data_IF_349106168808
#
_entry.id   IF_349106168808
#
_cell.length_a   1.000
_cell.length_b   1.000
_cell.length_c   1.000
_cell.angle_alpha   90.00
_cell.angle_beta   90.00
_cell.angle_gamma   90.00
#
_symmetry.space_group_name_H-M   'P 1'
#
loop_
_entity.id
_entity.type
_entity.pdbx_description
1 polymer ?
#
# COMPACT_ATOMS: atom_id res chain seq x y z
N UNK A 1 -10.61 8.25 29.14
CA UNK A 1 -10.02 8.56 28.14
C UNK A 1 -10.30 8.02 27.54
N UNK A 2 -9.56 8.09 27.27
CA UNK A 2 -9.40 8.11 25.93
C UNK A 2 -9.03 8.14 25.51
N UNK A 3 -8.69 8.02 24.64
CA UNK A 3 -8.59 7.87 23.99
C UNK A 3 -8.14 7.90 22.77
N UNK A 4 -8.11 7.96 22.54
CA UNK A 4 -7.87 7.87 21.88
C UNK A 4 -7.45 7.99 21.10
N UNK A 5 -7.27 7.69 21.52
CA UNK A 5 -6.70 8.00 20.71
C UNK A 5 -5.93 7.00 19.49
N UNK A 6 -6.02 6.30 19.02
CA UNK A 6 -5.74 5.62 18.12
C UNK A 6 -6.00 6.36 16.96
N UNK A 7 -5.76 7.31 16.76
CA UNK A 7 -5.41 8.15 15.31
C UNK A 7 -5.15 7.22 14.30
N UNK A 8 -6.14 6.72 12.92
CA UNK A 8 -5.31 6.29 12.21
C UNK A 8 -4.46 7.20 11.58
N UNK A 9 -3.89 6.41 10.54
CA UNK A 9 -2.26 6.93 10.03
C UNK A 9 -3.31 7.07 8.52
N UNK A 10 -3.39 9.10 8.05
CA UNK A 10 -4.24 8.79 6.79
C UNK A 10 -3.58 8.13 5.79
N UNK A 11 -4.09 7.55 4.83
CA UNK A 11 -3.54 7.20 3.59
C UNK A 11 -3.50 8.08 2.36
N UNK A 12 -2.75 8.52 1.58
CA UNK A 12 -2.64 9.21 0.45
C UNK A 12 -2.29 8.38 -0.87
N UNK A 13 -3.09 8.49 -1.71
CA UNK A 13 -2.68 7.49 -2.80
C UNK A 13 -1.80 8.51 -3.79
N UNK A 14 -0.33 8.01 -4.62
CA UNK A 14 0.27 9.01 -5.65
C UNK A 14 -1.07 9.24 -6.70
N UNK A 15 -0.86 10.12 -7.28
CA UNK A 15 -1.62 11.05 -8.32
C UNK A 15 -0.67 11.64 -9.19
N UNK A 16 -1.03 11.36 -10.35
CA UNK A 16 0.03 11.71 -11.45
C UNK A 16 -0.23 13.19 -11.85
N UNK A 17 0.37 13.92 -12.09
CA UNK A 17 0.16 15.78 -13.01
C UNK A 17 -1.00 16.28 -13.25
N UNK A 18 -1.68 15.11 -13.82
CA UNK A 18 -2.89 14.77 -14.68
C UNK A 18 -4.45 14.66 -13.88
N UNK A 19 -3.75 14.41 -12.67
CA UNK A 19 -5.11 14.22 -11.87
C UNK A 19 -5.13 12.99 -11.51
N UNK A 20 -4.88 11.63 -12.18
CA UNK A 20 -4.74 10.28 -12.14
C UNK A 20 -4.20 9.31 -11.34
N UNK A 21 -5.70 8.52 -10.26
CA UNK A 21 -4.62 8.19 -9.23
C UNK A 21 -4.56 6.52 -9.75
N UNK A 22 -3.16 6.11 -9.88
CA UNK A 22 -3.31 4.62 -10.57
C UNK A 22 -3.65 3.42 -9.68
N UNK A 23 -3.21 3.30 -8.27
CA UNK A 23 -3.26 2.72 -7.35
C UNK A 23 -5.08 2.61 -7.00
N UNK A 24 -5.61 3.44 -7.28
CA UNK A 24 -7.07 3.84 -6.55
C UNK A 24 -8.17 2.76 -7.44
N UNK A 25 -7.38 3.46 -8.68
CA UNK A 25 -8.06 3.09 -9.77
C UNK A 25 -7.99 1.44 -10.12
N UNK A 26 -6.77 1.00 -9.82
CA UNK A 26 -6.69 0.17 -10.25
C UNK A 26 -7.58 -1.00 -9.03
N UNK A 27 -7.52 -0.49 -7.96
CA UNK A 27 -8.40 -1.79 -6.73
C UNK A 27 -10.00 -1.19 -7.20
N UNK A 28 -10.15 -0.29 -7.62
CA UNK A 28 -11.97 -0.39 -7.80
C UNK A 28 -12.49 -1.04 -9.43
N UNK A 29 -11.48 -1.92 -9.81
CA UNK A 29 -11.37 -2.60 -11.09
C UNK A 29 -11.09 -4.21 -10.49
N UNK A 30 -10.93 -4.34 -9.22
CA UNK A 30 -11.24 -5.70 -8.57
C UNK A 30 -12.25 -5.92 -8.02
N UNK A 31 -12.39 -7.35 -8.04
CA UNK A 31 -13.93 -8.08 -7.38
C UNK A 31 -13.94 -7.19 -5.99
N UNK A 32 -15.16 -7.06 -5.75
CA UNK A 32 -15.39 -6.38 -4.54
C UNK A 32 -14.36 -7.01 -3.13
N UNK A 33 -14.70 -8.28 -3.23
CA UNK A 33 -14.17 -8.95 -1.81
C UNK A 33 -12.91 -9.21 -2.25
N UNK A 34 -11.86 -8.94 -3.07
CA UNK A 34 -10.99 -8.84 -3.00
C UNK A 34 -10.24 -7.63 -2.12
N UNK A 35 -11.18 -6.20 -3.30
CA UNK A 35 -11.28 -4.94 -2.53
C UNK A 35 -11.24 -4.85 -1.14
N UNK A 36 -12.18 -5.29 -0.39
CA UNK A 36 -12.44 -5.53 0.68
C UNK A 36 -11.43 -6.22 1.49
N UNK A 37 -11.10 -7.27 1.48
CA UNK A 37 -10.03 -7.44 1.73
C UNK A 37 -8.50 -6.79 1.71
N UNK A 38 -8.28 -6.05 0.88
CA UNK A 38 -7.23 -5.01 0.84
C UNK A 38 -7.24 -3.65 1.53
N UNK A 39 -8.51 -3.53 1.66
CA UNK A 39 -9.13 -2.23 2.51
C UNK A 39 -8.98 -2.40 4.21
N UNK A 40 -9.24 -3.90 4.42
CA UNK A 40 -8.99 -4.35 5.76
C UNK A 40 -7.60 -4.38 6.13
N UNK A 41 -6.84 -5.19 5.44
CA UNK A 41 -5.29 -5.12 5.66
C UNK A 41 -4.46 -3.69 6.01
N UNK A 42 -4.73 -2.76 4.96
CA UNK A 42 -4.35 -1.27 4.98
C UNK A 42 -5.11 -0.48 6.42
N UNK A 43 -6.65 -0.79 6.48
CA UNK A 43 -6.88 -0.05 7.92
C UNK A 43 -6.05 -0.83 9.26
N UNK A 44 -5.50 -2.27 9.13
CA UNK A 44 -4.75 -2.74 9.95
C UNK A 44 -3.25 -1.95 10.19
N UNK A 45 -2.81 -1.45 8.80
CA UNK A 45 -1.46 -0.86 8.66
C UNK A 45 -2.03 0.65 9.56
N UNK A 46 -2.82 1.43 8.94
CA UNK A 46 -3.40 2.38 9.57
C UNK A 46 -3.45 2.90 11.00
N UNK A 47 -3.91 1.75 11.80
CA UNK A 47 -4.07 1.79 13.20
C UNK A 47 -2.50 1.30 13.72
N UNK A 48 -1.72 -0.30 13.30
CA UNK A 48 -0.87 -0.53 14.03
C UNK A 48 0.62 -0.59 13.72
N UNK A 49 1.07 0.30 12.69
CA UNK A 49 2.01 1.17 12.15
C UNK A 49 3.03 1.52 13.72
N UNK A 50 3.91 0.70 13.23
CA UNK A 50 4.78 -0.34 12.69
C UNK A 50 4.27 -1.83 12.57
N UNK A 51 4.25 -2.13 11.58
CA UNK A 51 3.43 -4.01 11.63
C UNK A 51 4.40 -4.38 10.79
N UNK A 52 4.39 -5.81 11.15
CA UNK A 52 5.75 -6.42 10.32
C UNK A 52 5.14 -7.87 9.78
N UNK A 53 6.24 -8.72 9.18
CA UNK A 53 5.40 -10.02 8.84
C UNK A 53 4.70 -10.78 9.60
N UNK A 54 3.60 -11.53 8.69
CA UNK A 54 3.87 -11.79 7.36
C UNK A 54 3.15 -10.41 6.50
N UNK A 55 2.64 -9.39 7.18
CA UNK A 55 1.80 -8.94 6.91
C UNK A 55 2.69 -7.66 6.39
N UNK A 56 3.48 -6.85 6.10
CA UNK A 56 4.14 -6.07 5.65
C UNK A 56 5.99 -6.22 5.78
N UNK A 57 6.74 -5.73 4.74
CA UNK A 57 7.98 -6.28 4.77
C UNK A 57 9.11 -4.95 4.03
N UNK A 58 9.60 -4.84 4.78
CA UNK A 58 10.40 -3.63 4.17
C UNK A 58 11.25 -4.32 2.74
N UNK A 59 11.28 -3.16 1.76
CA UNK A 59 11.69 -3.57 0.35
C UNK A 59 13.06 -2.86 0.58
N UNK A 60 13.19 -1.87 1.24
CA UNK A 60 14.45 -1.03 1.02
C UNK A 60 13.88 0.03 0.86
N UNK A 61 15.30 1.25 1.24
CA UNK A 61 14.71 2.81 1.09
C UNK A 61 13.51 3.23 0.88
N UNK A 62 13.02 2.85 2.56
CA UNK A 62 12.02 3.63 3.00
C UNK A 62 10.17 3.10 2.15
N UNK A 63 10.62 1.87 0.92
CA UNK A 63 9.37 1.33 0.70
C UNK A 63 8.94 0.59 1.48
N UNK A 64 7.91 0.02 1.90
CA UNK A 64 7.18 -1.28 2.05
C UNK A 64 6.26 -1.67 1.43
N UNK A 65 5.71 -3.06 1.43
CA UNK A 65 4.91 -4.09 0.79
C UNK A 65 4.12 -4.04 2.09
N UNK A 66 2.36 -4.09 1.56
CA UNK A 66 1.27 -5.05 2.17
C UNK A 66 1.23 -6.44 1.42
N UNK A 67 1.16 -7.23 1.98
CA UNK A 67 0.67 -8.52 0.89
C UNK A 67 -0.58 -8.84 1.76
N UNK A 68 -1.24 -9.04 0.94
CA UNK A 68 -3.19 -9.37 0.96
C UNK A 68 -3.36 -10.69 0.17
N UNK A 69 -3.53 -11.55 0.74
CA UNK A 69 -3.93 -12.73 0.64
C UNK A 69 -6.13 -12.57 0.48
N UNK A 70 -6.36 -12.79 -0.95
CA UNK A 70 -7.44 -12.41 -1.57
C UNK A 70 -8.34 -13.85 -1.66
N UNK A 71 -10.07 -13.27 -1.64
CA UNK A 71 -10.54 -14.57 -1.71
C UNK A 71 -10.86 -15.30 -3.18
N UNK A 72 -10.08 -14.73 -3.77
CA UNK A 72 -9.63 -15.01 -5.03
C UNK A 72 -8.82 -15.60 -5.53
N UNK A 73 -8.21 -16.59 -4.12
CA UNK A 73 -7.01 -17.07 -4.42
C UNK A 73 -5.89 -16.73 -4.79
N UNK A 74 -5.52 -14.79 -4.78
CA UNK A 74 -4.50 -14.87 -5.68
C UNK A 74 -3.84 -13.91 -4.44
N UNK A 75 -2.91 -13.12 -4.55
CA UNK A 75 -2.00 -12.46 -3.65
C UNK A 75 -1.54 -11.11 -4.25
N UNK A 76 -2.04 -9.94 -3.76
CA UNK A 76 -2.18 -8.37 -3.63
C UNK A 76 -0.76 -8.53 -3.17
N UNK A 77 -0.19 -7.39 -3.58
CA UNK A 77 1.36 -6.69 -3.02
C UNK A 77 0.79 -5.06 -3.37
N UNK A 78 0.92 -4.30 -2.53
CA UNK A 78 0.70 -2.60 -2.00
C UNK A 78 1.97 -1.88 -1.49
N UNK A 79 2.44 -1.82 -2.71
CA UNK A 79 3.71 -1.09 -2.22
C UNK A 79 3.79 0.77 -1.48
N UNK A 80 4.21 0.80 -0.32
CA UNK A 80 3.83 2.11 0.31
C UNK A 80 5.22 2.99 1.18
N UNK A 81 4.81 3.68 1.45
CA UNK A 81 6.04 4.42 2.76
C UNK A 81 5.23 5.00 3.46
N UNK A 82 6.22 5.76 4.69
CA UNK A 82 5.10 6.46 5.66
C UNK A 82 6.30 7.14 5.30
N UNK A 83 5.70 8.76 5.44
CA UNK A 83 6.50 10.16 5.78
C UNK A 83 5.42 11.20 6.18
N UNK A 84 6.22 12.05 7.16
CA UNK A 84 5.43 12.63 7.98
C UNK A 84 4.05 12.54 8.76
N UNK A 85 3.28 11.13 9.09
CA UNK A 85 2.85 11.16 9.57
C UNK A 85 1.56 10.23 8.89
N UNK A 86 2.09 10.23 7.29
CA UNK A 86 1.11 9.70 6.23
C UNK A 86 1.68 8.38 5.55
N UNK A 87 0.50 7.63 5.26
CA UNK A 87 0.99 6.32 4.41
C UNK A 87 1.00 6.64 3.02
N UNK A 88 1.60 7.13 2.44
CA UNK A 88 1.86 6.87 0.33
C UNK A 88 1.63 5.98 -0.04
N UNK A 89 0.34 5.15 -0.68
CA UNK A 89 0.29 4.48 -1.21
C UNK A 89 0.75 4.76 -2.94
N UNK A 90 1.85 4.04 -3.87
CA UNK A 90 2.50 4.39 -4.60
C UNK A 90 2.58 3.13 -5.88
N UNK A 91 2.17 2.23 -5.38
CA UNK A 91 1.84 0.83 -6.40
C UNK A 91 0.96 -0.10 -5.45
N UNK A 92 0.70 -0.83 -6.94
CA UNK A 92 -0.78 -1.95 -6.48
C UNK A 92 -0.20 -3.40 -7.98
N UNK A 93 -0.34 -4.29 -7.05
CA UNK A 93 -0.19 -5.06 -8.70
C UNK A 93 -0.80 -6.60 -8.03
N UNK A 94 -0.64 -7.69 -8.48
CA UNK A 94 -1.17 -9.23 -8.17
C UNK A 94 0.07 -9.44 -8.33
N UNK A 95 0.19 -10.74 -7.20
CA UNK A 95 1.45 -11.26 -7.39
C UNK A 95 1.83 -12.13 -8.15
N UNK A 96 2.98 -12.47 -9.33
CA UNK A 96 3.28 -13.19 -10.27
C UNK A 96 4.32 -14.12 -9.52
N UNK A 97 5.34 -13.57 -9.00
CA UNK A 97 6.48 -14.22 -8.65
C UNK A 97 6.86 -14.48 -7.15
N UNK A 98 7.56 -14.79 -6.21
CA UNK A 98 7.86 -14.96 -5.23
C UNK A 98 8.52 -13.83 -4.96
N UNK A 99 9.53 -13.14 -5.06
CA UNK A 99 10.37 -11.89 -5.02
C UNK A 99 9.46 -11.01 -5.76
N UNK A 100 9.27 -9.55 -5.43
CA UNK A 100 8.86 -8.53 -5.58
C UNK A 100 9.71 -7.99 -6.80
N UNK A 101 9.18 -7.60 -7.71
CA UNK A 101 10.18 -7.53 -9.42
C UNK A 101 10.78 -6.20 -9.01
N UNK A 102 11.89 -6.20 -9.69
CA UNK A 102 13.07 -4.76 -8.86
C UNK A 102 11.65 -3.67 -10.16
N UNK A 103 11.36 -4.02 -11.36
CA UNK A 103 10.98 -2.98 -12.11
C UNK A 103 9.57 -2.45 -11.42
N UNK A 104 8.99 -3.21 -10.20
CA UNK A 104 7.66 -2.76 -9.48
C UNK A 104 8.29 -1.78 -8.22
N UNK A 105 9.64 -2.47 -7.52
CA UNK A 105 10.21 -1.31 -6.81
C UNK A 105 10.63 -0.38 -6.88
N UNK A 106 11.55 0.03 -8.39
CA UNK A 106 11.88 0.94 -9.01
C UNK A 106 10.45 2.11 -9.46
N UNK A 107 9.31 1.76 -9.92
CA UNK A 107 8.28 1.93 -10.18
C UNK A 107 7.77 2.99 -8.79
N UNK A 108 7.54 2.23 -7.75
CA UNK A 108 7.26 2.95 -6.40
C UNK A 108 8.23 3.82 -5.79
N UNK A 109 9.67 3.23 -5.74
CA UNK A 109 10.59 4.02 -5.53
C UNK A 109 10.72 5.59 -6.73
N UNK A 110 10.02 6.04 -7.54
CA UNK A 110 9.90 7.14 -8.32
C UNK A 110 8.71 7.93 -8.03
N UNK A 111 8.08 6.96 -7.60
CA UNK A 111 6.40 7.68 -7.29
C UNK A 111 6.85 8.10 -5.78
N UNK A 112 7.46 7.89 -4.99
CA UNK A 112 7.55 8.23 -3.85
C UNK A 112 8.83 9.53 -3.80
N UNK A 113 9.32 9.70 -4.39
CA UNK A 113 10.25 10.78 -4.34
C UNK A 113 9.29 12.12 -4.89
N UNK A 114 8.22 11.87 -6.08
CA UNK A 114 7.30 12.83 -6.42
C UNK A 114 6.19 12.83 -5.32
N UNK A 115 6.24 12.22 -4.53
CA UNK A 115 5.43 12.47 -3.29
C UNK A 115 5.74 13.39 -2.42
N UNK A 116 7.18 13.15 -2.19
CA UNK A 116 8.12 13.96 -1.04
C UNK A 116 8.05 14.86 -1.44
N UNK A 117 9.09 15.57 -2.79
CA UNK A 117 9.17 16.67 -3.01
C UNK A 117 8.46 17.70 -3.22
#
# INVERSE_FOLDING_TARGET
MVSKHLSEIPIVFYRTATGVEPVRDWLRGLPDDDRREIGFDLATVQVGWPVGMPLCRSLGDGIWEVRSSLPSRRIARILFFVHEGRIGIVHGFIKKTMKTPPDEIELARKRMKEMIT
#
